data_IF_904326540105
#
_entry.id   IF_904326540105
#
_cell.length_a   1.000
_cell.length_b   1.000
_cell.length_c   1.000
_cell.angle_alpha   90.00
_cell.angle_beta   90.00
_cell.angle_gamma   90.00
#
_symmetry.space_group_name_H-M   'P 1'
#
loop_
_entity.id
_entity.type
_entity.pdbx_description
1 polymer ?
#
# COMPACT_ATOMS: atom_id res chain seq x y z
N UNK A 1 0.85 -12.90 -22.09
CA UNK A 1 1.90 -13.26 -20.62
C UNK A 1 0.86 -14.13 -20.20
N UNK A 2 0.67 -15.25 -20.11
CA UNK A 2 0.34 -16.09 -19.02
C UNK A 2 0.48 -15.99 -17.53
N UNK A 3 -0.28 -16.03 -16.39
CA UNK A 3 0.84 -15.94 -15.95
C UNK A 3 0.84 -17.39 -14.52
N UNK A 4 2.12 -17.29 -14.97
CA UNK A 4 2.63 -19.29 -14.94
C UNK A 4 2.10 -19.44 -13.22
N UNK A 5 1.46 -20.63 -12.57
CA UNK A 5 1.29 -21.08 -11.25
C UNK A 5 2.38 -20.08 -10.27
N UNK A 6 1.71 -19.99 -9.06
CA UNK A 6 2.93 -19.51 -7.89
C UNK A 6 4.08 -20.33 -8.18
N UNK A 7 5.74 -20.46 -7.71
CA UNK A 7 6.42 -21.67 -7.64
C UNK A 7 5.81 -21.70 -5.68
N UNK A 8 6.41 -22.77 -5.70
CA UNK A 8 6.11 -23.36 -3.97
C UNK A 8 7.14 -22.63 -3.18
N UNK A 9 6.54 -21.67 -2.29
CA UNK A 9 7.32 -21.18 -1.00
C UNK A 9 7.92 -21.98 -0.39
N UNK A 10 9.42 -21.98 0.31
CA UNK A 10 9.81 -22.58 1.40
C UNK A 10 8.91 -22.87 2.47
N UNK A 11 8.62 -24.19 3.19
CA UNK A 11 8.18 -24.02 4.14
C UNK A 11 8.95 -24.13 5.24
N UNK A 12 8.19 -22.90 6.44
CA UNK A 12 8.99 -22.93 7.59
C UNK A 12 7.74 -23.02 8.60
N UNK A 13 7.93 -24.06 9.37
CA UNK A 13 7.05 -24.83 10.74
C UNK A 13 5.70 -24.42 10.50
N UNK A 14 4.50 -24.48 9.93
CA UNK A 14 3.32 -23.87 9.38
C UNK A 14 3.04 -23.13 9.27
N UNK A 15 3.81 -22.20 7.70
CA UNK A 15 3.90 -21.31 7.29
C UNK A 15 4.71 -21.38 5.83
N UNK A 16 3.84 -20.81 5.05
CA UNK A 16 4.77 -20.80 3.84
C UNK A 16 4.66 -19.42 2.83
N UNK A 17 6.33 -19.11 2.76
CA UNK A 17 7.12 -17.85 2.79
C UNK A 17 6.90 -18.28 0.63
N UNK A 18 6.05 -16.84 0.31
CA UNK A 18 6.35 -17.01 -1.43
C UNK A 18 7.40 -15.99 -1.42
N UNK A 19 8.77 -16.09 -1.95
CA UNK A 19 9.47 -15.46 -2.64
C UNK A 19 9.26 -15.48 -3.91
N UNK A 20 9.32 -13.76 -4.40
CA UNK A 20 9.58 -14.11 -5.90
C UNK A 20 8.12 -13.97 -6.54
N UNK A 21 7.37 -13.18 -6.70
CA UNK A 21 6.95 -12.76 -7.76
C UNK A 21 7.96 -12.52 -9.46
N UNK A 22 8.19 -12.92 -10.18
CA UNK A 22 8.56 -12.78 -11.44
C UNK A 22 8.70 -11.05 -11.74
N UNK A 23 8.04 -10.44 -11.21
CA UNK A 23 8.39 -9.20 -11.17
C UNK A 23 8.89 -7.89 -10.33
N UNK A 24 9.61 -8.92 -9.36
CA UNK A 24 10.55 -8.38 -8.38
C UNK A 24 11.83 -8.47 -8.53
N UNK A 25 12.49 -8.36 -9.53
CA UNK A 25 14.04 -8.20 -9.53
C UNK A 25 14.79 -7.21 -8.21
N UNK A 26 13.84 -6.73 -7.56
CA UNK A 26 14.46 -5.70 -6.63
C UNK A 26 14.09 -6.39 -5.67
N UNK A 27 13.35 -7.39 -5.65
CA UNK A 27 13.06 -7.98 -3.92
C UNK A 27 12.29 -7.37 -2.90
N UNK A 28 11.41 -6.52 -3.52
CA UNK A 28 10.96 -5.43 -2.55
C UNK A 28 9.76 -5.68 -1.78
N UNK A 29 9.49 -7.09 -1.91
CA UNK A 29 8.08 -7.64 -1.30
C UNK A 29 7.74 -9.13 -1.58
N UNK A 30 7.31 -9.48 -0.32
CA UNK A 30 6.95 -11.11 -0.15
C UNK A 30 5.76 -11.10 0.50
N UNK A 31 4.93 -11.84 0.69
CA UNK A 31 3.59 -12.95 1.32
C UNK A 31 4.17 -14.18 2.29
N UNK A 32 3.64 -13.70 3.32
CA UNK A 32 4.18 -14.73 4.49
C UNK A 32 2.59 -15.34 4.84
N UNK A 33 2.18 -16.30 4.66
CA UNK A 33 0.75 -17.34 5.53
C UNK A 33 1.35 -18.15 6.59
N UNK A 34 0.81 -18.05 7.31
CA UNK A 34 1.07 -18.70 8.47
C UNK A 34 -0.80 -19.48 9.22
N UNK A 35 -0.33 -20.84 9.00
CA UNK A 35 -1.27 -21.75 9.52
C UNK A 35 -1.89 -21.03 11.26
N UNK A 36 -2.90 -21.77 11.36
CA UNK A 36 -3.52 -21.59 12.61
C UNK A 36 -2.92 -21.71 13.89
N UNK A 37 -1.90 -21.81 15.04
CA UNK A 37 -0.66 -22.04 15.75
C UNK A 37 0.56 -21.77 15.04
N UNK A 38 0.64 -21.59 14.03
CA UNK A 38 1.97 -21.19 12.85
C UNK A 38 2.61 -20.34 13.62
N UNK A 39 4.00 -20.63 13.26
CA UNK A 39 5.30 -19.85 14.27
C UNK A 39 6.07 -19.52 12.90
N UNK A 40 6.81 -17.85 12.90
CA UNK A 40 7.25 -18.12 11.68
C UNK A 40 8.92 -17.77 12.93
N UNK A 41 10.02 -18.24 12.56
CA UNK A 41 11.32 -17.01 13.17
C UNK A 41 11.41 -16.61 11.84
N UNK A 42 11.67 -15.24 11.92
CA UNK A 42 12.74 -14.54 10.61
C UNK A 42 14.43 -14.47 11.34
N UNK A 43 15.38 -14.82 11.02
CA UNK A 43 16.31 -14.52 11.13
C UNK A 43 17.47 -13.92 10.12
N UNK A 44 18.36 -13.60 10.36
CA UNK A 44 19.21 -12.51 9.54
C UNK A 44 20.29 -13.22 8.66
N UNK A 45 20.23 -15.14 8.85
CA UNK A 45 21.46 -15.91 8.45
C UNK A 45 21.07 -15.88 6.69
N UNK A 46 19.85 -15.65 6.30
CA UNK A 46 19.67 -16.13 4.93
C UNK A 46 19.07 -15.32 4.04
N UNK A 47 18.30 -13.87 5.07
CA UNK A 47 17.86 -12.86 4.60
C UNK A 47 19.10 -11.63 5.22
N UNK A 48 19.86 -11.22 4.55
CA UNK A 48 20.07 -10.02 5.06
C UNK A 48 18.84 -8.97 4.21
N UNK A 49 18.08 -8.02 4.45
CA UNK A 49 17.29 -6.58 4.67
C UNK A 49 15.88 -7.51 5.01
N UNK A 50 15.87 -7.69 6.25
CA UNK A 50 14.64 -7.69 6.97
C UNK A 50 14.64 -6.03 7.45
N UNK A 51 14.52 -5.17 6.99
CA UNK A 51 14.36 -3.68 6.20
C UNK A 51 12.82 -3.31 5.69
N UNK A 52 11.99 -3.48 6.32
CA UNK A 52 10.23 -3.41 5.84
C UNK A 52 9.55 -3.29 6.54
N UNK A 53 8.26 -3.12 5.82
CA UNK A 53 6.95 -2.94 6.51
C UNK A 53 6.34 -3.81 6.18
N UNK A 54 5.72 -4.93 7.62
CA UNK A 54 4.37 -5.78 7.13
C UNK A 54 3.11 -5.22 7.79
N UNK A 55 2.81 -5.65 6.54
CA UNK A 55 1.16 -5.54 6.43
C UNK A 55 -0.20 -6.27 6.97
N UNK A 56 -0.77 -6.78 8.01
CA UNK A 56 -1.67 -7.58 8.61
C UNK A 56 -3.17 -7.25 8.04
N UNK A 57 -3.66 -8.05 6.81
CA UNK A 57 -4.24 -7.80 6.01
C UNK A 57 -5.64 -9.02 6.41
N UNK A 58 -5.29 -10.26 7.16
CA UNK A 58 -6.10 -11.21 7.22
C UNK A 58 -6.67 -10.88 8.89
N UNK A 59 -7.68 -11.35 8.84
CA UNK A 59 -8.98 -11.22 9.76
C UNK A 59 -8.48 -12.18 11.17
N UNK A 60 -7.14 -12.84 11.18
CA UNK A 60 -6.59 -13.29 12.45
C UNK A 60 -5.47 -12.66 13.24
N UNK A 61 -5.83 -12.79 14.33
CA UNK A 61 -5.25 -11.89 15.44
C UNK A 61 -3.53 -12.64 15.77
N UNK A 62 -2.72 -12.13 16.44
CA UNK A 62 -1.47 -12.87 16.53
C UNK A 62 -0.85 -12.10 17.37
N UNK A 63 0.51 -12.58 17.94
CA UNK A 63 1.38 -11.98 18.87
C UNK A 63 2.75 -11.76 17.79
N UNK A 64 3.67 -10.87 17.43
CA UNK A 64 4.78 -10.60 17.21
C UNK A 64 5.84 -10.10 18.52
N UNK A 65 7.30 -11.11 18.67
CA UNK A 65 8.30 -10.79 19.12
C UNK A 65 9.48 -9.79 18.49
N UNK A 66 9.88 -8.38 18.45
CA UNK A 66 10.85 -8.11 18.22
C UNK A 66 11.73 -7.70 19.02
N UNK A 67 13.21 -8.28 18.70
CA UNK A 67 14.54 -7.84 19.59
C UNK A 67 15.21 -7.32 18.55
N UNK A 68 15.26 -6.17 19.21
CA UNK A 68 15.63 -4.96 18.82
C UNK A 68 17.39 -4.79 19.57
N UNK A 69 18.57 -4.33 18.21
CA UNK A 69 19.89 -4.56 18.89
C UNK A 69 19.91 -3.67 20.02
N UNK A 70 20.64 -3.98 21.47
CA UNK A 70 21.39 -3.47 22.86
C UNK A 70 19.72 -2.81 23.19
N UNK A 71 18.52 -3.15 22.97
CA UNK A 71 17.45 -2.73 23.99
C UNK A 71 16.72 -4.34 24.30
N UNK A 72 15.97 -4.23 25.35
CA UNK A 72 14.85 -5.13 25.44
C UNK A 72 13.86 -5.74 24.40
N UNK A 73 13.18 -7.00 24.26
CA UNK A 73 12.38 -7.76 23.55
C UNK A 73 11.23 -6.87 23.63
N UNK A 74 10.58 -6.54 22.69
CA UNK A 74 9.37 -6.33 22.59
C UNK A 74 8.23 -7.26 22.23
N UNK A 75 7.56 -7.40 22.95
CA UNK A 75 6.65 -8.35 22.63
C UNK A 75 4.97 -7.63 22.53
N UNK A 76 4.65 -8.00 21.19
CA UNK A 76 3.20 -6.90 20.92
C UNK A 76 1.77 -7.54 20.25
N UNK A 77 0.99 -7.44 20.78
CA UNK A 77 -0.53 -8.12 20.31
C UNK A 77 -0.48 -7.16 18.35
N UNK A 78 -1.10 -8.21 17.67
CA UNK A 78 -1.02 -7.70 16.34
C UNK A 78 -2.49 -7.88 15.98
N UNK A 79 -3.33 -7.44 15.45
CA UNK A 79 -4.60 -6.99 14.75
C UNK A 79 -4.77 -7.22 13.12
N UNK A 80 -5.48 -7.39 12.84
CA UNK A 80 -6.06 -6.72 11.26
C UNK A 80 -5.99 -5.69 11.21
N UNK A 81 -4.88 -5.08 10.32
CA UNK A 81 -4.87 -3.35 9.75
C UNK A 81 -3.85 -2.96 10.40
N UNK A 82 -3.22 -3.74 11.28
CA UNK A 82 -1.66 -3.26 11.87
C UNK A 82 -0.46 -3.18 10.95
N UNK A 83 0.35 -2.18 10.92
CA UNK A 83 1.66 -2.09 10.07
C UNK A 83 2.50 -1.87 10.72
N UNK A 84 3.34 -2.81 10.90
CA UNK A 84 5.18 -2.89 11.73
C UNK A 84 5.80 -2.14 10.67
N UNK A 85 6.76 -1.33 11.25
CA UNK A 85 7.90 -0.88 10.49
C UNK A 85 9.06 -1.15 11.55
N UNK A 86 10.08 -2.16 10.38
CA UNK A 86 11.12 -3.05 11.42
C UNK A 86 12.45 -2.19 10.62
N UNK A 87 13.27 -1.64 11.94
CA UNK A 87 14.56 -1.26 11.18
C UNK A 87 15.58 -2.38 10.91
N UNK A 88 16.56 -1.67 10.73
CA UNK A 88 17.70 -3.20 10.56
C UNK A 88 18.30 -3.75 11.24
N UNK A 89 18.73 -5.15 11.26
CA UNK A 89 19.23 -6.05 12.04
C UNK A 89 17.97 -6.42 13.55
N UNK A 90 17.08 -6.46 12.78
CA UNK A 90 15.89 -6.87 13.89
C UNK A 90 15.77 -8.18 13.82
N UNK A 91 15.74 -9.07 14.82
CA UNK A 91 15.06 -10.77 14.90
C UNK A 91 13.76 -10.27 14.91
N UNK A 92 12.98 -11.34 14.45
CA UNK A 92 11.31 -11.02 14.46
C UNK A 92 11.00 -12.18 14.57
N UNK A 93 10.16 -12.97 15.20
CA UNK A 93 9.20 -14.08 15.25
C UNK A 93 7.87 -13.49 15.49
N UNK A 94 7.19 -14.40 14.91
CA UNK A 94 5.52 -14.47 14.46
C UNK A 94 4.63 -15.40 14.96
N UNK A 95 3.42 -15.83 15.77
CA UNK A 95 2.67 -16.26 16.45
C UNK A 95 1.18 -15.96 16.39
N UNK A 96 0.90 -17.04 15.32
CA UNK A 96 -0.86 -16.63 14.98
C UNK A 96 -1.56 -17.55 16.11
N UNK A 97 -2.59 -16.48 16.80
CA UNK A 97 -2.99 -16.84 17.90
C UNK A 97 -4.52 -16.93 17.66
N UNK A 98 -5.70 -17.14 18.45
CA UNK A 98 -7.08 -17.37 18.60
C UNK A 98 -7.14 -15.66 19.64
N UNK A 99 -8.19 -14.90 19.08
CA UNK A 99 -8.55 -14.26 19.61
C UNK A 99 -8.82 -14.09 21.28
N UNK A 100 -9.02 -15.05 21.81
CA UNK A 100 -9.40 -15.67 23.04
C UNK A 100 -7.96 -15.71 24.12
N UNK A 101 -6.85 -15.97 23.08
CA UNK A 101 -5.52 -16.32 23.81
C UNK A 101 -4.76 -15.11 23.96
N UNK A 102 -5.00 -14.19 22.97
CA UNK A 102 -4.09 -12.84 23.28
C UNK A 102 -4.14 -12.44 24.58
N UNK A 103 -5.03 -12.14 25.59
CA UNK A 103 -5.23 -12.03 26.49
C UNK A 103 -4.37 -12.30 27.87
N UNK A 104 -3.77 -13.61 27.31
CA UNK A 104 -2.82 -14.33 28.25
C UNK A 104 -1.28 -14.29 27.96
N UNK A 105 -1.34 -13.29 26.16
CA UNK A 105 -0.06 -13.38 26.11
C UNK A 105 0.90 -11.84 26.83
N UNK A 106 2.33 -12.31 27.62
CA UNK A 106 3.08 -11.26 27.98
C UNK A 106 3.40 -10.20 27.14
N UNK A 107 2.28 -9.90 25.78
CA UNK A 107 2.25 -9.01 25.31
C UNK A 107 2.03 -7.49 26.15
N UNK A 108 3.15 -6.44 25.98
CA UNK A 108 2.22 -5.24 26.32
C UNK A 108 1.83 -4.26 25.16
N UNK A 109 0.51 -3.48 25.95
CA UNK A 109 0.53 -2.15 24.74
C UNK A 109 1.25 -1.18 24.48
N UNK A 110 2.01 -0.92 26.01
CA UNK A 110 3.18 0.15 25.81
C UNK A 110 4.31 -0.74 24.28
N UNK A 111 4.49 -1.83 24.68
CA UNK A 111 5.75 -2.16 22.83
C UNK A 111 4.42 -1.70 21.83
N UNK A 112 3.57 -1.89 21.37
CA UNK A 112 2.81 -0.92 20.51
C UNK A 112 3.12 0.43 20.19
N UNK A 113 3.64 1.04 21.12
CA UNK A 113 3.75 2.88 20.58
C UNK A 113 4.93 2.37 19.82
N UNK A 114 4.90 3.68 18.90
CA UNK A 114 6.19 3.29 17.86
C UNK A 114 6.58 2.68 17.05
N UNK A 115 6.18 1.47 17.27
CA UNK A 115 6.48 0.43 16.55
C UNK A 115 5.13 -0.22 15.86
N UNK A 116 4.06 -0.12 15.66
CA UNK A 116 3.00 -0.27 15.14
C UNK A 116 1.82 0.85 15.04
N UNK A 117 0.95 0.66 13.96
CA UNK A 117 0.14 1.55 13.67
C UNK A 117 -0.76 0.84 12.75
N UNK A 118 -2.54 1.14 13.19
CA UNK A 118 -3.40 0.68 12.48
C UNK A 118 -4.24 1.50 11.40
N UNK A 119 -3.74 0.88 10.33
CA UNK A 119 -4.62 1.71 9.59
C UNK A 119 -5.76 1.62 9.05
N UNK A 120 -7.10 0.65 9.72
CA UNK A 120 -8.10 0.34 9.74
C UNK A 120 -8.52 1.73 10.80
N UNK A 121 -8.15 1.82 11.86
CA UNK A 121 -8.32 2.88 12.97
C UNK A 121 -7.86 4.14 12.95
N UNK A 122 -6.35 4.33 12.26
CA UNK A 122 -5.90 5.66 12.15
C UNK A 122 -6.63 6.90 11.80
N UNK A 123 -6.59 7.83 11.70
CA UNK A 123 -7.02 9.32 11.53
C UNK A 123 -6.97 9.33 10.02
N UNK A 124 -8.05 9.35 9.01
CA UNK A 124 -7.94 9.26 7.25
C UNK A 124 -7.55 10.41 7.13
N UNK A 125 -6.27 10.56 5.96
CA UNK A 125 -5.74 11.76 5.23
C UNK A 125 -6.80 12.35 4.50
N UNK A 126 -7.55 11.40 3.72
CA UNK A 126 -8.66 11.82 2.96
C UNK A 126 -9.83 11.02 3.25
N UNK A 127 -10.94 11.42 3.19
CA UNK A 127 -12.71 10.50 3.29
C UNK A 127 -13.63 11.32 2.17
N UNK A 128 -13.96 10.88 1.21
CA UNK A 128 -14.33 11.43 0.09
C UNK A 128 -15.68 10.29 0.15
N UNK A 129 -16.84 11.05 0.53
CA UNK A 129 -18.31 10.34 0.21
C UNK A 129 -18.82 9.57 -0.86
N UNK A 130 -18.53 8.07 -0.62
CA UNK A 130 -19.35 7.26 -2.15
C UNK A 130 -17.26 7.21 -2.90
N UNK A 131 -16.84 8.20 -2.75
CA UNK A 131 -15.48 7.82 -3.68
C UNK A 131 -14.19 6.93 -2.97
N UNK A 132 -14.03 6.91 -1.43
CA UNK A 132 -12.59 6.59 -0.69
C UNK A 132 -12.55 6.80 0.18
N UNK A 133 -11.76 6.54 1.10
CA UNK A 133 -10.94 6.89 2.17
C UNK A 133 -9.11 6.19 2.07
N UNK A 134 -8.36 7.16 2.23
CA UNK A 134 -6.81 6.42 2.34
C UNK A 134 -6.21 6.93 4.05
N UNK A 135 -5.05 6.24 4.17
CA UNK A 135 -4.29 6.55 5.46
C UNK A 135 -2.80 6.32 4.91
N UNK A 136 -2.22 7.17 4.93
CA UNK A 136 -0.88 7.61 4.81
C UNK A 136 0.02 7.31 5.63
N UNK A 137 1.17 6.47 5.84
CA UNK A 137 2.08 6.00 6.99
C UNK A 137 3.22 6.44 6.63
N UNK A 138 3.47 7.66 7.62
CA UNK A 138 4.48 8.58 7.73
C UNK A 138 4.97 8.99 8.37
N UNK A 139 6.67 9.35 8.85
CA UNK A 139 7.24 9.91 10.05
C UNK A 139 6.57 10.77 11.32
N UNK A 140 5.17 11.71 10.86
CA UNK A 140 4.57 11.91 11.85
C UNK A 140 3.60 11.33 12.70
N UNK A 141 3.08 10.21 12.02
CA UNK A 141 2.11 8.52 12.60
C UNK A 141 2.85 7.31 13.05
N UNK A 142 4.37 7.11 12.61
CA UNK A 142 4.90 5.85 12.65
C UNK A 142 6.46 6.51 12.38
N UNK A 143 7.14 7.20 13.48
CA UNK A 143 8.20 7.72 13.23
C UNK A 143 9.56 6.61 12.79
N UNK A 144 9.44 5.56 13.19
CA UNK A 144 10.05 4.49 12.66
C UNK A 144 10.21 4.41 10.95
N UNK A 145 9.04 4.85 10.59
CA UNK A 145 9.25 4.34 8.60
C UNK A 145 10.22 5.48 7.89
N UNK A 146 10.70 6.57 9.23
CA UNK A 146 12.05 7.59 8.51
C UNK A 146 13.56 6.50 8.88
N UNK A 147 13.57 5.53 9.78
CA UNK A 147 14.71 4.62 9.79
C UNK A 147 14.37 3.77 9.05
N UNK A 148 13.38 3.28 8.67
CA UNK A 148 12.90 2.20 7.67
C UNK A 148 13.23 3.04 6.20
N UNK A 149 13.60 3.76 5.89
CA UNK A 149 12.93 4.50 4.56
C UNK A 149 12.03 4.48 3.72
N UNK A 150 10.88 4.05 4.29
CA UNK A 150 9.95 3.67 3.22
C UNK A 150 8.53 3.66 3.79
N UNK A 151 7.73 4.09 2.77
CA UNK A 151 6.41 4.55 3.50
C UNK A 151 5.32 3.96 3.09
N UNK A 152 3.38 4.00 3.35
CA UNK A 152 2.72 3.00 3.54
C UNK A 152 1.53 3.73 3.01
N UNK A 153 0.50 3.13 2.30
CA UNK A 153 -0.95 3.80 2.39
C UNK A 153 -1.72 2.55 2.54
N UNK A 154 -3.00 2.68 3.08
CA UNK A 154 -3.93 1.95 2.74
C UNK A 154 -5.29 3.15 1.88
N UNK A 155 -5.46 2.09 1.31
CA UNK A 155 -7.03 2.90 0.59
C UNK A 155 -7.78 2.01 0.12
N UNK A 156 -8.75 2.78 0.64
CA UNK A 156 -10.45 1.74 0.42
C UNK A 156 -10.95 2.96 -0.32
N UNK A 157 -11.29 2.14 -1.36
CA UNK A 157 -11.98 2.65 -3.02
C UNK A 157 -13.45 1.49 -3.09
N UNK A 158 -14.48 2.54 -3.21
CA UNK A 158 -15.78 2.18 -2.99
C UNK A 158 -16.58 1.92 -4.48
N UNK A 159 -17.01 0.91 -4.46
CA UNK A 159 -17.74 0.58 -5.45
C UNK A 159 -17.91 1.27 -6.51
N UNK A 160 -17.44 0.87 -8.05
CA UNK A 160 -17.05 2.05 -8.85
C UNK A 160 -16.49 2.72 -8.81
N UNK A 161 -15.95 3.47 -8.20
CA UNK A 161 -15.27 4.74 -7.71
C UNK A 161 -13.92 4.66 -8.34
N UNK A 162 -13.40 5.82 -8.79
CA UNK A 162 -12.06 6.01 -9.55
C UNK A 162 -11.04 6.10 -8.35
N UNK A 163 -9.52 6.30 -8.40
CA UNK A 163 -8.62 6.53 -8.04
C UNK A 163 -8.09 7.40 -9.32
N UNK A 164 -7.99 9.07 -9.07
CA UNK A 164 -7.58 10.05 -10.08
C UNK A 164 -6.34 9.09 -10.78
N UNK A 165 -6.00 9.27 -12.10
CA UNK A 165 -4.65 9.03 -12.31
C UNK A 165 -3.49 9.79 -11.26
N UNK A 166 -2.41 9.20 -11.35
CA UNK A 166 -1.15 9.74 -10.38
C UNK A 166 -0.09 8.98 -10.69
N UNK A 167 1.19 9.80 -9.83
CA UNK A 167 2.16 9.40 -9.52
C UNK A 167 2.85 9.80 -8.16
N UNK A 168 3.75 9.65 -7.94
CA UNK A 168 4.77 9.67 -6.85
C UNK A 168 5.76 10.70 -7.52
N UNK A 169 5.80 12.24 -6.58
CA UNK A 169 6.42 13.15 -6.85
C UNK A 169 7.83 12.95 -6.53
N UNK A 170 8.24 12.40 -5.25
CA UNK A 170 9.16 12.01 -4.79
C UNK A 170 10.76 10.82 -5.62
N UNK A 171 10.42 10.12 -7.09
CA UNK A 171 10.95 9.30 -7.56
C UNK A 171 11.00 7.90 -6.96
N UNK A 172 9.57 7.93 -5.65
CA UNK A 172 9.38 6.77 -5.07
C UNK A 172 8.40 5.54 -6.35
N UNK A 173 9.02 4.16 -5.61
CA UNK A 173 8.18 3.27 -6.56
C UNK A 173 7.35 2.35 -5.28
N UNK A 174 6.39 2.16 -6.02
CA UNK A 174 5.30 1.96 -4.66
C UNK A 174 4.88 -0.08 -5.10
N UNK A 175 4.81 -0.60 -4.28
CA UNK A 175 4.48 -2.24 -4.20
C UNK A 175 3.27 -1.97 -3.66
N UNK A 176 2.22 -2.67 -4.90
CA UNK A 176 0.98 -2.83 -4.32
C UNK A 176 0.64 -3.81 -3.78
N UNK A 177 -0.62 -4.17 -2.97
CA UNK A 177 -0.81 -5.52 -3.12
C UNK A 177 -2.37 -5.58 -2.55
N UNK A 178 -3.50 -6.06 -3.33
CA UNK A 178 -5.06 -5.71 -2.92
C UNK A 178 -5.25 -6.78 -2.18
N UNK A 179 -6.08 -6.05 -0.98
CA UNK A 179 -6.31 -6.76 0.22
C UNK A 179 -8.19 -7.09 0.16
N UNK A 180 -8.60 -6.07 -0.48
CA UNK A 180 -9.94 -6.39 -0.76
C UNK A 180 -10.71 -6.15 -2.34
N UNK A 181 -11.64 -7.02 -2.41
CA UNK A 181 -12.68 -6.84 -4.02
C UNK A 181 -11.62 -6.88 -4.98
N UNK A 182 -12.10 -5.91 -5.93
CA UNK A 182 -11.34 -6.12 -7.60
C UNK A 182 -11.61 -4.80 -8.10
N UNK A 183 -10.86 -4.96 -8.73
CA UNK A 183 -10.85 -3.54 -9.89
C UNK A 183 -9.99 -3.82 -11.41
N UNK A 184 -10.13 -2.34 -12.40
CA UNK A 184 -9.27 -2.59 -13.12
C UNK A 184 -8.07 -0.82 -12.95
N UNK A 185 -6.93 -2.04 -13.19
CA UNK A 185 -5.61 -0.62 -13.07
C UNK A 185 -4.89 -0.76 -14.25
N UNK A 186 -4.77 0.44 -14.61
CA UNK A 186 -3.94 0.70 -15.34
C UNK A 186 -2.28 1.47 -15.66
N UNK A 187 -1.45 1.31 -16.11
CA UNK A 187 0.05 2.15 -15.71
C UNK A 187 0.27 2.38 -16.84
N UNK A 188 0.93 3.80 -16.92
CA UNK A 188 1.00 4.34 -18.33
C UNK A 188 2.69 4.31 -17.70
N UNK A 189 3.79 4.44 -18.59
CA UNK A 189 5.41 4.47 -18.49
C UNK A 189 5.25 6.28 -19.24
N UNK A 190 6.64 6.78 -18.24
CA UNK A 190 6.78 8.17 -19.03
C UNK A 190 7.38 8.27 -20.62
N UNK A 191 7.28 7.13 -21.40
CA UNK A 191 7.19 6.97 -22.95
C UNK A 191 5.94 7.45 -23.44
N UNK A 192 5.12 7.68 -22.77
CA UNK A 192 3.17 7.45 -22.81
C UNK A 192 3.04 5.73 -22.88
N UNK A 193 3.45 5.08 -23.15
CA UNK A 193 3.01 3.81 -23.12
C UNK A 193 2.33 3.14 -22.20
N UNK A 194 1.43 2.48 -22.58
CA UNK A 194 0.66 1.55 -21.71
C UNK A 194 1.82 0.47 -21.24
N UNK A 195 2.18 -0.34 -20.09
CA UNK A 195 2.75 -1.07 -19.40
C UNK A 195 2.14 -2.03 -19.06
N UNK A 196 0.75 -1.89 -17.96
CA UNK A 196 0.21 -2.67 -17.45
C UNK A 196 -1.25 -2.45 -17.97
N UNK A 197 -2.68 -3.25 -18.21
CA UNK A 197 -3.94 -2.74 -18.47
C UNK A 197 -4.58 -4.14 -17.82
N UNK A 198 -5.14 -4.31 -16.78
CA UNK A 198 -6.06 -5.30 -16.34
C UNK A 198 -7.02 -5.73 -15.23
N UNK A 199 -7.68 -5.84 -15.06
CA UNK A 199 -8.47 -6.17 -13.97
C UNK A 199 -7.25 -7.21 -12.63
N UNK A 200 -7.52 -6.64 -11.23
CA UNK A 200 -6.62 -7.21 -10.20
C UNK A 200 -7.75 -7.64 -9.44
N UNK A 201 -7.30 -8.69 -8.19
CA UNK A 201 -8.29 -9.35 -7.73
C UNK A 201 -7.48 -9.06 -6.02
N UNK A 202 -8.32 -9.14 -5.05
CA UNK A 202 -7.72 -9.53 -3.47
C UNK A 202 -6.63 -10.57 -3.61
N UNK A 203 -5.51 -10.78 -3.07
CA UNK A 203 -4.63 -11.56 -2.97
C UNK A 203 -3.61 -10.98 -4.69
N UNK A 204 -3.71 -10.56 -4.83
CA UNK A 204 -2.47 -9.78 -6.17
C UNK A 204 -1.80 -8.67 -5.88
N UNK A 205 -0.25 -8.75 -6.43
CA UNK A 205 0.38 -7.70 -6.12
C UNK A 205 1.47 -7.33 -7.37
N UNK A 206 1.41 -5.67 -7.81
CA UNK A 206 1.64 -5.54 -8.99
C UNK A 206 2.46 -4.30 -8.39
N UNK A 207 3.31 -3.58 -8.72
CA UNK A 207 4.09 -2.86 -9.17
C UNK A 207 4.49 -1.48 -10.18
N UNK A 208 4.26 -0.45 -9.23
CA UNK A 208 4.17 0.97 -10.14
C UNK A 208 5.76 1.69 -10.09
N UNK A 209 6.26 1.54 -11.13
CA UNK A 209 7.82 2.23 -11.15
C UNK A 209 7.61 3.49 -10.89
N UNK A 210 9.22 4.06 -10.95
CA UNK A 210 8.98 5.75 -10.45
C UNK A 210 8.52 6.49 -11.78
N UNK A 211 8.10 7.54 -11.52
CA UNK A 211 7.31 8.33 -12.52
C UNK A 211 6.19 7.94 -13.22
N UNK A 212 5.52 6.36 -12.98
CA UNK A 212 4.58 5.97 -13.99
C UNK A 212 3.37 6.51 -13.14
N UNK A 213 2.32 6.49 -14.46
CA UNK A 213 1.06 7.03 -14.00
C UNK A 213 0.45 6.31 -13.86
N UNK A 214 -0.08 5.59 -12.53
CA UNK A 214 -1.44 4.62 -12.11
C UNK A 214 -3.30 5.21 -12.24
N UNK A 215 -3.75 4.56 -12.59
CA UNK A 215 -5.26 4.81 -12.08
C UNK A 215 -5.69 2.98 -11.75
N UNK A 216 -6.97 3.47 -11.27
CA UNK A 216 -7.71 2.25 -9.98
C UNK A 216 -8.83 2.64 -10.51
N UNK A 217 -9.81 1.88 -11.13
CA UNK A 217 -11.20 1.86 -11.24
C UNK A 217 -11.53 0.42 -10.24
N UNK A 218 -12.77 0.93 -9.29
CA UNK A 218 -12.91 -0.68 -8.52
C UNK A 218 -14.39 -1.22 -8.97
N UNK A 219 -14.33 -2.56 -9.11
CA UNK A 219 -15.45 -3.16 -9.61
C UNK A 219 -16.56 -2.74 -8.63
N UNK A 220 -17.78 -3.04 -8.78
CA UNK A 220 -19.28 -3.02 -7.58
C UNK A 220 -18.68 -3.32 -6.57
N UNK A 221 -18.40 -3.99 -5.93
CA UNK A 221 -18.09 -4.19 -4.71
C UNK A 221 -16.60 -3.87 -3.73
N UNK A 222 -16.20 -2.54 -4.03
CA UNK A 222 -14.84 -1.74 -3.96
C UNK A 222 -13.85 -2.87 -4.13
N UNK A 223 -12.97 -1.92 -3.74
CA UNK A 223 -11.24 -2.34 -3.51
C UNK A 223 -10.30 -1.32 -2.92
N UNK A 224 -9.83 -2.36 -2.11
CA UNK A 224 -9.11 -1.84 -0.93
C UNK A 224 -7.23 -2.14 -1.39
N UNK A 225 -6.73 -1.72 -1.39
CA UNK A 225 -5.15 -1.48 -1.46
C UNK A 225 -4.14 -1.19 -0.18
N UNK A 226 -3.23 -2.08 -0.21
CA UNK A 226 -1.91 -1.60 0.65
C UNK A 226 -1.15 -1.65 -0.34
N UNK A 227 -0.19 -0.14 0.27
CA UNK A 227 1.53 0.20 -0.93
C UNK A 227 2.17 0.63 0.14
N UNK A 228 3.46 -0.45 -0.72
CA UNK A 228 4.62 -0.50 0.12
C UNK A 228 5.19 0.75 -0.40
N UNK A 229 5.88 2.03 -0.45
CA UNK A 229 6.48 3.23 -1.09
C UNK A 229 8.11 3.54 -0.27
N UNK A 230 8.69 3.81 -1.66
CA UNK A 230 10.09 3.36 -1.64
C UNK A 230 10.94 5.02 -0.78
N UNK A 231 10.00 5.49 0.25
CA UNK A 231 10.22 7.07 0.19
C UNK A 231 9.45 7.46 2.47
N UNK A 232 10.18 7.41 2.84
CA UNK A 232 9.56 7.76 4.00
C UNK A 232 8.13 8.81 4.60
N UNK A 233 8.16 9.85 3.26
CA UNK A 233 6.68 10.62 2.90
C UNK A 233 6.17 10.85 2.04
N UNK A 234 5.34 9.68 1.48
CA UNK A 234 4.90 9.74 0.39
C UNK A 234 4.19 10.77 0.20
N UNK A 235 4.39 11.17 -1.07
CA UNK A 235 3.60 12.46 -1.84
C UNK A 235 3.29 12.15 -3.19
N UNK A 236 2.37 12.33 -3.44
CA UNK A 236 1.33 11.72 -4.98
C UNK A 236 1.25 13.25 -5.25
N UNK A 237 1.09 13.33 -6.98
CA UNK A 237 0.24 14.20 -7.96
C UNK A 237 -0.65 13.43 -8.21
N UNK A 238 -1.99 14.55 -8.63
CA UNK A 238 -3.23 14.01 -9.46
C UNK A 238 -3.00 14.44 -10.71
N UNK A 239 -3.63 13.64 -11.98
CA UNK A 239 -3.46 14.76 -13.42
C UNK A 239 -5.30 14.77 -13.56
N UNK A 240 -5.81 14.45 -12.86
CA UNK A 240 -7.77 14.83 -12.67
C UNK A 240 -8.06 14.87 -10.89
N UNK A 241 -9.03 16.02 -10.80
CA UNK A 241 -9.67 16.16 -9.90
C UNK A 241 -9.06 17.81 -9.27
N UNK A 242 -9.80 18.46 -8.41
CA UNK A 242 -9.30 19.92 -7.66
C UNK A 242 -7.99 20.38 -7.68
N UNK A 243 -7.31 19.50 -6.93
CA UNK A 243 -5.54 19.93 -7.27
C UNK A 243 -4.58 19.04 -7.63
N UNK A 244 -5.27 18.83 -9.07
CA UNK A 244 -4.42 18.45 -10.32
C UNK A 244 -3.55 19.34 -11.40
N UNK A 245 -2.59 19.02 -11.23
CA UNK A 245 -1.31 19.61 -12.05
C UNK A 245 -2.27 20.75 -13.55
N UNK A 246 -3.44 20.22 -14.15
CA UNK A 246 -3.57 20.62 -15.15
C UNK A 246 -4.25 22.09 -14.55
N UNK A 247 -5.10 21.98 -13.18
CA UNK A 247 -6.07 23.25 -12.87
C UNK A 247 -5.03 23.87 -12.27
N UNK A 248 -3.47 23.66 -12.28
CA UNK A 248 -3.04 24.77 -12.01
C UNK A 248 -2.29 25.73 -12.91
N UNK A 249 -2.35 25.31 -14.35
CA UNK A 249 -2.02 25.70 -15.72
C UNK A 249 -3.35 26.69 -15.60
N UNK A 250 -2.44 27.76 -16.73
CA UNK A 250 -3.88 28.64 -17.58
C UNK A 250 -4.68 28.43 -18.59
N UNK A 251 -5.85 28.91 -18.63
CA UNK A 251 -6.20 28.27 -20.37
C UNK A 251 -5.73 28.19 -21.38
N UNK A 252 -4.89 29.65 -21.71
CA UNK A 252 -3.54 29.89 -22.69
C UNK A 252 -2.84 28.77 -22.78
N UNK A 253 -2.42 28.02 -21.68
CA UNK A 253 -1.35 27.10 -22.16
C UNK A 253 -2.00 26.19 -21.98
N UNK A 254 -2.91 25.39 -21.82
CA UNK A 254 -3.68 24.31 -22.19
C UNK A 254 -4.35 24.31 -23.12
N UNK A 255 -4.80 25.32 -23.68
CA UNK A 255 -4.83 25.64 -25.30
C UNK A 255 -4.03 25.44 -26.04
N UNK A 256 -2.79 25.69 -25.78
CA UNK A 256 -1.07 25.99 -26.92
C UNK A 256 -0.67 24.04 -26.80
N UNK A 257 -1.12 23.80 -25.16
CA UNK A 257 -0.40 22.82 -25.29
C UNK A 257 -1.43 21.20 -25.83
N UNK A 258 -2.70 21.68 -25.84
CA UNK A 258 -3.76 20.57 -26.72
C UNK A 258 -3.94 20.60 -27.90
N UNK A 259 -3.65 21.93 -28.62
CA UNK A 259 -3.92 22.10 -29.62
C UNK A 259 -5.48 22.49 -29.64
N UNK A 260 -6.21 22.74 -28.66
CA UNK A 260 -7.54 23.01 -28.83
C UNK A 260 -7.80 24.20 -28.58
N UNK A 261 -9.75 24.48 -28.98
CA UNK A 261 -10.01 25.64 -29.19
C UNK A 261 -10.38 26.09 -27.58
N UNK A 262 -10.93 27.26 -26.84
CA UNK A 262 -11.55 28.00 -25.82
C UNK A 262 -12.34 26.79 -25.36
N UNK A 263 -13.38 26.60 -26.11
CA UNK A 263 -14.83 25.78 -25.42
C UNK A 263 -14.23 24.15 -25.13
N UNK A 264 -13.43 23.85 -25.63
CA UNK A 264 -12.87 22.33 -25.62
C UNK A 264 -12.06 22.64 -23.96
N UNK A 265 -11.45 23.52 -24.13
CA UNK A 265 -10.14 24.02 -22.91
C UNK A 265 -11.32 24.28 -21.81
N UNK A 266 -12.34 25.13 -21.63
CA UNK A 266 -13.09 25.37 -20.94
C UNK A 266 -14.25 24.33 -19.97
N UNK A 267 -14.52 23.25 -21.02
CA UNK A 267 -14.91 21.88 -21.17
C UNK A 267 -14.28 20.81 -19.95
N UNK A 268 -13.58 21.03 -20.56
CA UNK A 268 -11.93 20.30 -19.58
C UNK A 268 -11.98 20.46 -18.39
N UNK A 269 -11.84 21.78 -18.21
CA UNK A 269 -11.01 22.69 -17.05
C UNK A 269 -12.62 22.85 -16.19
N UNK A 270 -13.78 22.63 -16.79
CA UNK A 270 -15.15 22.75 -16.20
C UNK A 270 -15.32 21.20 -15.23
N UNK A 271 -14.70 20.19 -15.21
CA UNK A 271 -14.84 18.85 -14.75
C UNK A 271 -13.92 18.91 -13.52
N UNK A 272 -14.40 17.76 -12.45
CA UNK A 272 -14.23 17.00 -11.42
C UNK A 272 -13.24 18.17 -10.40
N UNK A 273 -14.16 19.57 -10.10
CA UNK A 273 -13.08 20.33 -9.25
C UNK A 273 -13.57 20.19 -7.86
N UNK A 274 -14.58 19.28 -7.53
CA UNK A 274 -15.28 19.23 -6.25
C UNK A 274 -14.15 17.87 -5.74
N UNK A 275 -13.92 17.37 -6.14
CA UNK A 275 -13.13 15.79 -5.78
C UNK A 275 -11.41 16.06 -5.72
N UNK A 276 -10.68 15.44 -5.08
CA UNK A 276 -9.29 15.58 -5.34
C UNK A 276 -8.71 14.76 -5.61
N UNK A 277 -9.05 13.51 -5.03
CA UNK A 277 -8.17 12.09 -5.17
C UNK A 277 -9.19 10.90 -5.73
N UNK A 278 -10.16 10.72 -5.28
CA UNK A 278 -11.36 9.76 -5.20
C UNK A 278 -12.38 10.41 -6.06
N UNK A 279 -12.60 9.84 -6.78
CA UNK A 279 -13.96 10.24 -8.03
C UNK A 279 -15.17 8.84 -7.78
N UNK A 280 -16.07 9.55 -7.26
CA UNK A 280 -17.60 8.78 -7.03
C UNK A 280 -17.85 8.44 -8.34
N UNK A 281 -18.49 7.15 -8.51
CA UNK A 281 -19.68 7.24 -9.83
C UNK A 281 -20.50 7.85 -10.20
N UNK A 282 -20.61 8.43 -11.48
CA UNK A 282 -21.92 9.36 -11.95
C UNK A 282 -23.44 8.92 -11.31
N UNK A 283 -23.94 9.65 -10.71
CA UNK A 283 -25.27 9.85 -9.94
C UNK A 283 -26.07 9.11 -11.06
#
# INVERSE_FOLDING_TARGET
MELDDPQVGQEANGGVLCPSLPMLRENIGAKLALEKNGFALLNLAHFAVLHGFFFFDLVKCGVAGIVLPEKEEKVLPIKKGDAIALPFGVVTWWNRQARSQLQDARAKKEHYNGMALNCEEAPLDVDIKDGGKVVVLNTKNLPLVGEVGLGADLVRLNGKAMCSPGFSCDSALQVTYIVRGSGRVQVVGVDGKRVLETTIKAGSLFIVPRFFVVSKIADPDGMDWFSIITTPNPVFTHLAGRTSVWKALSPEVLQAAFGVPPDVEQKFSSKRKAEEIFFPPPN
#
